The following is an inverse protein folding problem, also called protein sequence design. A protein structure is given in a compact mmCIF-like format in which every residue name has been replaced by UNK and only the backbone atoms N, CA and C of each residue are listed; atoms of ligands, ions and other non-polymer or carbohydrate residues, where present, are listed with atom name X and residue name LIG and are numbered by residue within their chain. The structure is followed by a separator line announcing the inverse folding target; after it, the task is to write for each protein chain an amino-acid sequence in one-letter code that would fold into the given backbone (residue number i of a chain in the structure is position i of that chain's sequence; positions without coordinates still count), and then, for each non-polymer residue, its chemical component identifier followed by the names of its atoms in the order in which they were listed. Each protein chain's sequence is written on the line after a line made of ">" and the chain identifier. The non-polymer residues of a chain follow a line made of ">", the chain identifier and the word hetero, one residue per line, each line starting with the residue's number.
data_IF_040502339409
#
_entry.id   IF_040502339409
#
_cell.length_a   1.000
_cell.length_b   1.000
_cell.length_c   1.000
_cell.angle_alpha   90.00
_cell.angle_beta   90.00
_cell.angle_gamma   90.00
#
_symmetry.space_group_name_H-M   'P 1'
#
loop_
_entity.id
_entity.type
_entity.pdbx_description
1 polymer ?
#
# COMPACT_ATOMS: atom_id res chain seq x y z
N UNK A 1 11.75 1.60 -10.75
CA UNK A 1 10.94 3.46 -10.44
C UNK A 1 11.85 4.42 -9.78
N UNK A 2 11.78 5.51 -9.41
CA UNK A 2 12.09 6.85 -8.64
C UNK A 2 11.80 6.21 -6.94
N UNK A 3 10.44 6.32 -7.07
CA UNK A 3 9.35 6.12 -5.88
C UNK A 3 10.17 5.40 -5.08
N UNK A 4 10.42 3.95 -5.66
CA UNK A 4 11.31 2.89 -4.86
C UNK A 4 12.22 2.79 -4.37
N UNK A 5 13.40 3.90 -4.67
CA UNK A 5 14.13 4.24 -4.12
C UNK A 5 13.93 5.32 -3.14
N UNK A 6 13.19 6.24 -3.34
CA UNK A 6 12.99 7.27 -1.88
C UNK A 6 12.39 6.47 -0.81
N UNK A 7 11.35 5.36 -1.32
CA UNK A 7 11.09 4.64 -0.21
C UNK A 7 12.02 4.04 0.81
N UNK A 8 13.39 3.51 0.15
CA UNK A 8 14.45 2.53 0.52
C UNK A 8 14.95 3.84 1.40
N UNK A 9 15.22 5.24 0.92
CA UNK A 9 15.85 5.83 1.80
C UNK A 9 14.93 6.09 2.90
N UNK A 10 13.68 5.83 3.26
CA UNK A 10 12.61 6.15 4.54
C UNK A 10 12.99 5.24 5.16
N UNK A 11 12.77 3.80 4.44
CA UNK A 11 13.32 2.83 5.41
C UNK A 11 15.01 2.07 5.93
N UNK A 12 15.49 3.02 5.51
CA UNK A 12 16.99 3.32 5.84
C UNK A 12 17.41 4.33 6.84
N UNK A 13 16.32 5.46 6.98
CA UNK A 13 16.31 6.50 7.62
C UNK A 13 15.88 5.68 9.48
N UNK A 14 14.66 4.89 9.21
CA UNK A 14 13.96 4.22 10.10
C UNK A 14 14.83 3.35 10.99
N UNK A 15 16.72 2.90 10.67
CA UNK A 15 17.36 1.88 10.34
C UNK A 15 16.84 0.73 10.02
N UNK A 16 15.79 0.38 8.88
CA UNK A 16 16.13 -0.52 8.08
C UNK A 16 17.28 -0.96 7.66
N UNK A 17 17.54 -1.99 7.40
CA UNK A 17 18.37 -2.82 6.00
C UNK A 17 18.04 -3.31 5.15
N UNK A 18 17.94 -2.84 3.70
CA UNK A 18 17.80 -2.77 2.69
C UNK A 18 18.75 -3.56 2.03
N UNK A 19 19.04 -4.35 1.02
CA UNK A 19 19.81 -5.28 0.18
C UNK A 19 19.18 -5.49 -1.24
N UNK A 20 20.03 -4.84 -2.29
CA UNK A 20 19.52 -5.75 -3.50
C UNK A 20 20.45 -7.23 -3.83
N UNK A 21 19.40 -8.16 -3.40
CA UNK A 21 20.07 -9.44 -4.15
C UNK A 21 19.96 -9.88 -5.51
N UNK A 22 19.23 -9.36 -6.17
CA UNK A 22 19.22 -9.54 -7.50
C UNK A 22 18.16 -8.25 -8.52
N UNK A 23 18.05 -7.98 -10.15
CA UNK A 23 17.96 -6.76 -10.35
C UNK A 23 16.54 -6.11 -9.94
N UNK A 24 16.13 -7.08 -9.21
CA UNK A 24 14.55 -6.93 -8.60
C UNK A 24 13.92 -7.35 -7.46
N UNK A 25 15.23 -8.01 -7.11
CA UNK A 25 14.56 -8.42 -5.79
C UNK A 25 15.60 -7.37 -4.46
N UNK A 26 14.79 -7.68 -3.69
CA UNK A 26 15.52 -6.72 -1.81
C UNK A 26 15.25 -8.17 -0.99
N UNK A 27 16.31 -7.76 -0.13
CA UNK A 27 15.99 -8.35 0.85
C UNK A 27 15.57 -6.96 2.10
N UNK A 28 15.13 -7.05 3.05
CA UNK A 28 14.42 -6.01 4.02
C UNK A 28 14.38 -6.46 5.20
N UNK A 29 15.88 -6.06 5.92
CA UNK A 29 15.75 -6.31 7.54
C UNK A 29 15.03 -5.06 8.65
N UNK A 30 13.83 -5.46 9.45
CA UNK A 30 13.92 -4.43 9.95
C UNK A 30 14.08 -4.93 11.35
N UNK A 31 15.11 -3.58 12.02
CA UNK A 31 15.41 -3.60 13.35
C UNK A 31 14.25 -3.75 14.55
N UNK A 32 14.68 -4.31 15.80
CA UNK A 32 13.64 -4.18 16.94
C UNK A 32 13.35 -3.04 17.21
N UNK A 33 14.17 -2.12 17.31
CA UNK A 33 13.91 -0.77 17.39
C UNK A 33 14.08 0.34 16.50
N UNK A 34 13.30 1.01 16.03
CA UNK A 34 13.06 2.26 14.83
C UNK A 34 13.81 3.50 15.21
N UNK A 35 14.92 3.54 14.44
CA UNK A 35 15.60 4.97 14.63
C UNK A 35 14.82 6.28 14.29
N UNK A 36 14.23 6.92 15.28
CA UNK A 36 13.40 8.11 14.96
C UNK A 36 13.58 9.59 14.56
N UNK A 37 15.39 9.17 14.58
CA UNK A 37 16.38 10.71 15.03
C UNK A 37 16.87 10.75 13.41
N UNK A 38 16.91 9.68 12.74
CA UNK A 38 17.59 10.28 11.37
C UNK A 38 16.78 10.04 9.90
N UNK A 39 15.25 9.97 10.60
CA UNK A 39 14.19 10.01 9.44
C UNK A 39 14.60 10.83 8.05
N UNK A 40 14.40 10.13 6.91
CA UNK A 40 14.78 11.39 5.70
C UNK A 40 13.60 11.96 5.21
N UNK A 41 13.54 13.28 5.68
CA UNK A 41 12.44 14.11 5.49
C UNK A 41 12.13 14.42 4.22
N UNK A 42 13.22 14.81 3.40
CA UNK A 42 13.31 15.28 1.56
C UNK A 42 12.71 14.02 1.22
N UNK A 43 13.06 12.62 1.50
CA UNK A 43 12.37 11.57 0.75
C UNK A 43 10.49 11.61 1.02
N UNK A 44 10.44 11.78 2.17
CA UNK A 44 9.58 11.61 2.99
C UNK A 44 8.71 13.10 2.45
N UNK A 45 8.87 13.88 2.06
CA UNK A 45 8.05 15.17 1.31
C UNK A 45 8.00 14.60 -0.42
N UNK A 46 8.37 13.71 -0.60
CA UNK A 46 7.89 13.49 -2.41
C UNK A 46 7.64 12.56 -2.47
N UNK A 47 7.35 11.39 -1.86
CA UNK A 47 6.35 10.47 -1.52
C UNK A 47 5.09 10.37 -0.68
N UNK A 48 3.88 9.23 -1.23
CA UNK A 48 2.96 9.17 -0.17
C UNK A 48 3.68 8.14 0.87
N UNK A 49 4.43 9.10 1.41
CA UNK A 49 5.33 8.14 2.86
C UNK A 49 4.33 8.18 4.03
N UNK A 50 3.08 8.54 3.71
CA UNK A 50 2.09 8.97 5.42
C UNK A 50 1.58 7.02 5.10
N UNK A 51 1.62 6.77 4.01
CA UNK A 51 0.90 5.10 4.69
C UNK A 51 1.98 4.49 5.37
N UNK A 52 3.47 4.76 5.82
CA UNK A 52 4.03 3.66 7.05
C UNK A 52 3.78 4.14 8.32
N UNK A 53 2.48 5.17 8.53
CA UNK A 53 2.32 5.68 9.55
C UNK A 53 1.52 4.11 10.39
N UNK A 54 0.67 3.24 10.05
CA UNK A 54 0.17 2.04 10.39
C UNK A 54 0.83 1.53 10.79
N UNK A 55 2.00 0.94 10.64
CA UNK A 55 3.38 0.40 10.65
C UNK A 55 3.66 0.72 12.25
N UNK A 56 4.34 1.95 12.12
CA UNK A 56 5.21 2.79 12.73
C UNK A 56 4.13 2.97 14.25
N UNK A 57 2.81 3.28 13.91
CA UNK A 57 1.62 2.94 15.43
C UNK A 57 2.34 1.71 16.09
N UNK A 58 3.28 0.40 16.02
CA UNK A 58 3.33 -0.85 16.69
C UNK A 58 4.74 -0.83 17.44
N UNK A 59 5.32 0.93 17.38
CA UNK A 59 6.85 0.64 17.63
C UNK A 59 6.71 2.35 18.35
N UNK A 60 5.60 3.04 18.25
CA UNK A 60 5.38 4.37 20.05
C UNK A 60 4.35 4.64 19.75
N UNK A 61 4.03 5.18 20.98
CA UNK A 61 2.93 5.31 21.48
C UNK A 61 3.05 6.75 21.15
N UNK A 62 3.78 7.56 20.66
CA UNK A 62 4.08 9.02 20.35
C UNK A 62 4.94 9.30 19.66
N UNK A 63 4.95 10.00 18.67
CA UNK A 63 6.14 10.63 17.71
C UNK A 63 5.65 11.32 16.57
N UNK A 64 6.46 12.44 16.40
CA UNK A 64 6.15 13.39 14.97
C UNK A 64 6.57 12.57 13.80
N UNK A 65 6.13 13.00 12.66
CA UNK A 65 5.95 12.50 11.52
C UNK A 65 5.83 14.04 10.57
N UNK A 66 7.08 13.64 9.47
CA UNK A 66 7.41 15.08 8.70
C UNK A 66 5.82 15.22 7.60
N UNK A 67 5.53 15.93 7.33
CA UNK A 67 4.34 16.35 6.11
C UNK A 67 5.02 15.48 5.18
N UNK A 68 4.06 14.75 4.23
CA UNK A 68 4.52 13.63 3.35
C UNK A 68 4.03 14.24 1.88
N UNK A 69 4.83 13.61 1.14
CA UNK A 69 4.21 14.73 -0.42
C UNK A 69 3.18 14.12 -1.44
N UNK A 70 3.85 13.60 -2.36
CA UNK A 70 2.75 13.03 -3.84
C UNK A 70 2.88 14.04 -4.90
N UNK A 71 2.32 13.39 -5.50
CA UNK A 71 2.56 14.16 -6.98
C UNK A 71 1.56 15.45 -7.08
N UNK A 72 1.94 16.57 -7.77
CA UNK A 72 2.16 17.83 -7.42
C UNK A 72 0.22 18.35 -8.02
N UNK A 73 -0.05 17.37 -8.42
CA UNK A 73 -1.96 17.45 -8.84
C UNK A 73 -2.87 17.73 -7.79
N UNK A 74 -2.66 18.82 -6.91
CA UNK A 74 -3.30 19.53 -6.26
C UNK A 74 -3.09 19.26 -4.72
N UNK A 75 -3.84 19.88 -3.94
CA UNK A 75 -3.46 19.77 -2.39
C UNK A 75 -3.79 18.34 -1.83
N UNK A 76 -3.21 17.47 -1.76
CA UNK A 76 -3.68 16.16 -1.00
C UNK A 76 -3.29 16.18 0.31
N UNK A 77 -4.71 15.92 0.82
CA UNK A 77 -4.44 15.41 2.38
C UNK A 77 -4.64 14.08 2.87
N UNK A 78 -3.94 13.86 4.39
CA UNK A 78 -4.03 12.66 4.89
C UNK A 78 -5.37 12.61 5.44
N UNK A 79 -6.21 13.24 4.68
CA UNK A 79 -7.71 13.03 5.48
C UNK A 79 -7.97 12.09 5.79
N UNK A 80 -8.24 11.00 4.57
CA UNK A 80 -8.28 9.16 4.58
C UNK A 80 -7.98 8.59 5.75
N UNK A 81 -6.25 8.81 5.68
CA UNK A 81 -5.55 8.15 6.90
C UNK A 81 -5.68 8.34 7.89
N UNK A 82 -6.27 10.07 8.32
CA UNK A 82 -6.17 10.21 9.65
C UNK A 82 -7.86 10.13 10.21
N UNK A 83 -8.54 10.13 9.42
CA UNK A 83 -10.22 9.28 9.47
C UNK A 83 -10.09 8.16 9.71
N UNK A 84 -9.31 7.48 9.24
CA UNK A 84 -9.67 5.53 9.76
C UNK A 84 -8.95 5.05 11.08
N UNK A 85 -7.37 5.56 11.09
CA UNK A 85 -6.74 5.79 12.34
C UNK A 85 -7.03 5.98 13.51
N UNK A 86 -8.06 6.73 13.33
CA UNK A 86 -8.64 7.58 14.87
C UNK A 86 -10.03 6.52 15.03
N UNK A 87 -10.44 6.18 14.08
CA UNK A 87 -11.05 4.69 14.86
C UNK A 87 -10.38 3.63 16.01
N UNK A 88 -9.26 3.40 15.51
CA UNK A 88 -8.09 2.73 16.49
C UNK A 88 -7.52 3.23 17.72
N UNK A 89 -8.00 4.56 18.15
CA UNK A 89 -7.70 5.38 19.34
C UNK A 89 -6.57 6.21 18.63
N UNK A 90 -6.16 6.71 17.81
CA UNK A 90 -4.95 7.62 17.19
C UNK A 90 -5.51 8.72 17.08
N UNK A 91 -5.06 9.17 17.66
CA UNK A 91 -4.61 11.27 17.51
C UNK A 91 -3.44 11.96 16.73
N UNK A 92 -3.84 12.62 15.93
CA UNK A 92 -3.34 13.10 14.93
C UNK A 92 -3.66 14.62 14.94
N UNK A 93 -2.40 15.41 15.03
CA UNK A 93 -2.82 16.71 15.08
C UNK A 93 -1.93 17.36 14.02
N UNK A 94 -1.99 18.35 13.40
CA UNK A 94 -1.50 19.00 11.97
C UNK A 94 -0.54 20.03 12.46
N UNK A 95 0.67 20.50 12.52
CA UNK A 95 1.73 21.39 12.97
C UNK A 95 1.85 22.00 11.38
N UNK A 96 3.04 23.00 12.01
CA UNK A 96 3.59 23.66 10.47
C UNK A 96 4.01 23.16 9.61
N UNK A 97 5.02 21.88 10.04
CA UNK A 97 6.13 21.40 9.24
C UNK A 97 5.61 19.30 9.51
N UNK A 98 4.76 19.47 10.73
CA UNK A 98 4.75 17.70 10.83
C UNK A 98 3.78 17.40 11.32
N UNK A 99 3.33 16.28 11.41
CA UNK A 99 2.23 15.56 12.02
C UNK A 99 2.61 15.47 13.53
N UNK A 100 1.80 15.39 14.77
CA UNK A 100 1.79 14.76 16.17
C UNK A 100 0.84 13.67 16.39
N UNK A 101 1.59 12.56 16.12
CA UNK A 101 0.93 11.23 16.25
C UNK A 101 0.85 10.89 17.60
N UNK A 102 0.12 9.91 18.25
CA UNK A 102 -0.12 9.82 20.02
C UNK A 102 -1.66 8.70 20.10
N UNK A 103 -1.24 8.10 20.61
CA UNK A 103 -2.33 6.83 21.45
C UNK A 103 -2.07 6.55 22.72
N UNK A 104 -3.00 6.48 23.55
CA UNK A 104 -2.86 5.49 24.65
C UNK A 104 -3.06 4.81 24.72
N UNK A 105 -4.47 3.72 24.34
CA UNK A 105 -4.16 1.94 23.93
C UNK A 105 -4.63 1.87 21.91
N UNK A 106 -4.33 1.16 21.17
CA UNK A 106 -5.12 0.62 20.19
C UNK A 106 -5.67 -0.02 20.03
N UNK A 107 -7.56 -0.06 19.54
CA UNK A 107 -8.23 -0.93 19.81
C UNK A 107 -8.94 -1.59 18.23
N UNK A 108 -9.16 -2.98 18.14
CA UNK A 108 -10.01 -3.54 16.72
C UNK A 108 -11.52 -2.61 17.06
N UNK A 109 -11.62 -2.12 15.13
CA UNK A 109 -13.08 -0.94 15.19
C UNK A 109 -13.68 -1.56 13.71
N UNK A 110 -14.98 -1.37 13.61
CA UNK A 110 -15.56 -1.00 12.28
C UNK A 110 -15.08 0.49 11.79
N UNK A 111 -14.29 0.39 10.57
CA UNK A 111 -13.70 1.35 10.42
C UNK A 111 -14.66 1.71 8.66
N UNK A 112 -15.82 2.40 8.25
CA UNK A 112 -16.43 3.19 7.35
C UNK A 112 -15.65 4.41 6.69
N UNK A 113 -15.02 3.33 5.48
CA UNK A 113 -14.23 4.41 4.73
C UNK A 113 -15.25 5.31 4.25
N UNK A 114 -14.98 6.80 4.53
CA UNK A 114 -15.55 7.92 3.84
C UNK A 114 -15.24 8.23 2.43
N UNK A 115 -14.56 7.84 1.95
CA UNK A 115 -13.97 7.69 0.37
C UNK A 115 -12.96 6.65 -0.24
N UNK A 116 -12.77 6.21 -1.19
CA UNK A 116 -12.12 5.35 -2.14
C UNK A 116 -10.79 5.79 -2.15
N UNK A 117 -9.72 5.75 -1.36
CA UNK A 117 -8.42 6.14 -0.94
C UNK A 117 -7.37 4.45 -0.81
N UNK A 118 -7.23 4.47 -1.92
CA UNK A 118 -5.85 2.89 -1.93
C UNK A 118 -4.93 2.99 -0.61
N UNK A 119 -4.71 4.07 -0.94
CA UNK A 119 -3.20 4.42 0.26
C UNK A 119 -3.62 4.61 1.64
N UNK A 120 -4.90 5.04 2.14
CA UNK A 120 -5.98 5.49 3.07
C UNK A 120 -5.91 3.92 3.47
N UNK A 121 -6.34 3.47 2.61
CA UNK A 121 -7.00 1.60 2.84
C UNK A 121 -5.78 0.97 3.67
N UNK A 122 -4.26 0.71 2.96
CA UNK A 122 -3.43 0.01 2.74
C UNK A 122 -2.74 0.41 4.57
N UNK A 123 -2.96 1.45 4.43
CA UNK A 123 -2.33 2.43 5.81
C UNK A 123 -3.36 1.80 7.27
N UNK A 124 -4.44 1.80 6.99
CA UNK A 124 -5.20 1.45 8.17
C UNK A 124 -5.32 0.03 7.67
N UNK A 125 -5.13 -0.88 6.97
CA UNK A 125 -5.05 -2.47 7.19
C UNK A 125 -3.72 -2.81 7.90
N UNK A 126 -2.58 -2.15 7.31
CA UNK A 126 -1.04 -2.49 7.94
C UNK A 126 -1.31 -1.87 9.90
N UNK A 127 -2.04 -1.22 10.14
CA UNK A 127 -2.47 -0.85 11.36
C UNK A 127 -3.03 -2.05 11.97
N UNK A 128 -4.03 -2.24 11.52
CA UNK A 128 -5.28 -3.30 12.27
C UNK A 128 -4.43 -4.66 11.92
N UNK A 129 -3.70 -5.06 10.86
CA UNK A 129 -2.71 -6.05 10.98
C UNK A 129 -2.01 -6.81 12.57
N UNK A 130 -1.49 -5.88 13.59
CA UNK A 130 -1.11 -5.71 14.88
C UNK A 130 -1.96 -5.15 15.68
N UNK A 131 -2.95 -5.18 15.48
CA UNK A 131 -3.89 -4.75 16.34
C UNK A 131 -5.03 -6.39 17.33
N UNK A 132 -4.25 -6.50 18.45
CA UNK A 132 -5.80 -7.80 18.38
C UNK A 132 -6.77 -7.51 18.39
N UNK A 133 -7.72 -8.68 17.69
CA UNK A 133 -8.80 -8.77 17.67
C UNK A 133 -9.69 -8.23 16.22
N UNK A 134 -10.74 -8.21 15.72
CA UNK A 134 -11.27 -8.57 14.58
C UNK A 134 -11.39 -7.06 14.40
N UNK A 135 -11.28 -6.30 13.17
CA UNK A 135 -11.14 -5.08 12.84
C UNK A 135 -11.98 -5.39 11.33
N UNK A 136 -13.09 -4.32 11.21
CA UNK A 136 -13.96 -4.64 9.42
C UNK A 136 -13.66 -3.15 9.18
N UNK A 137 -13.02 -3.36 7.88
CA UNK A 137 -13.26 -2.02 7.35
C UNK A 137 -14.50 -2.47 6.00
N UNK A 138 -15.21 -1.21 6.13
CA UNK A 138 -15.93 -1.02 4.92
C UNK A 138 -15.91 -0.28 3.51
N UNK A 139 -16.34 -0.24 3.15
CA UNK A 139 -16.06 0.41 1.66
C UNK A 139 -14.37 0.40 0.87
N UNK A 140 -13.67 -0.21 1.44
CA UNK A 140 -11.81 -0.51 1.35
C UNK A 140 -11.98 -1.00 -0.44
N UNK A 141 -11.17 0.14 -1.34
CA UNK A 141 -10.98 -0.17 -2.76
C UNK A 141 -10.57 -1.99 -2.87
N UNK A 142 -11.49 -2.20 -3.83
CA UNK A 142 -11.22 -3.69 -4.07
C UNK A 142 -9.96 -4.09 -5.04
N UNK A 143 -8.96 -2.91 -5.25
CA UNK A 143 -8.05 -3.20 -6.61
C UNK A 143 -6.63 -4.19 -5.68
N UNK A 144 -5.77 -4.15 -7.32
CA UNK A 144 -4.77 -4.94 -7.40
C UNK A 144 -3.63 -4.57 -5.94
N UNK A 145 -3.84 -3.00 -5.42
CA UNK A 145 -2.30 -2.65 -4.45
C UNK A 145 -2.92 -3.35 -3.25
N UNK A 146 -4.52 -3.06 -3.14
CA UNK A 146 -5.01 -3.29 -1.66
C UNK A 146 -4.90 -4.50 -1.04
N UNK A 147 -5.36 -5.42 -2.59
CA UNK A 147 -4.78 -7.28 -2.45
C UNK A 147 -3.77 -7.37 -2.19
N UNK A 148 -2.65 -6.64 -3.29
CA UNK A 148 -1.26 -7.31 -2.51
C UNK A 148 -0.57 -6.88 -1.22
N UNK A 149 -1.35 -5.64 -0.51
CA UNK A 149 -0.67 -6.09 0.51
C UNK A 149 -1.35 -6.92 1.73
N UNK A 150 -3.12 -7.15 1.16
CA UNK A 150 -3.43 -8.33 1.88
C UNK A 150 -2.89 -9.75 1.53
N UNK A 151 -2.65 -10.57 0.46
CA UNK A 151 -2.05 -11.23 0.53
C UNK A 151 -0.63 -11.61 1.07
N UNK A 152 0.18 -10.19 1.10
CA UNK A 152 1.62 -10.15 2.15
C UNK A 152 1.24 -10.45 3.33
N UNK A 153 0.60 -9.68 4.01
CA UNK A 153 -0.33 -9.50 5.23
C UNK A 153 -0.36 -11.03 5.53
N UNK A 154 -1.44 -11.88 5.04
CA UNK A 154 -1.58 -13.42 4.81
C UNK A 154 -0.55 -14.42 5.01
N UNK A 155 0.60 -13.92 4.23
CA UNK A 155 1.90 -14.65 4.21
C UNK A 155 2.38 -14.41 5.84
N UNK A 156 2.36 -13.33 6.49
CA UNK A 156 2.66 -12.91 7.96
C UNK A 156 2.02 -13.49 8.92
N UNK A 157 1.05 -14.43 8.56
CA UNK A 157 0.05 -14.59 9.24
C UNK A 157 -1.14 -14.34 10.00
N UNK A 158 -1.63 -12.92 9.49
CA UNK A 158 -2.68 -12.33 9.82
C UNK A 158 -3.30 -13.11 8.74
N UNK A 159 -4.81 -13.22 9.63
CA UNK A 159 -6.27 -13.89 8.70
C UNK A 159 -6.95 -12.54 8.29
N UNK A 160 -7.10 -12.48 7.38
CA UNK A 160 -7.81 -11.55 6.57
C UNK A 160 -9.02 -12.18 5.23
N UNK A 161 -10.50 -11.65 5.53
CA UNK A 161 -11.42 -12.58 4.82
C UNK A 161 -11.95 -11.12 4.17
N UNK A 162 -13.02 -11.39 2.83
CA UNK A 162 -13.12 -10.18 1.53
C UNK A 162 -12.36 -9.93 0.71
N UNK A 163 -10.95 -10.54 0.75
CA UNK A 163 -9.90 -9.76 -0.41
C UNK A 163 -10.70 -9.89 -1.30
N UNK A 164 -10.39 -8.57 -2.12
CA UNK A 164 -11.02 -7.92 -3.31
C UNK A 164 -12.31 -7.49 -3.18
N UNK A 165 -13.28 -7.62 -2.37
CA UNK A 165 -14.36 -7.23 -2.14
C UNK A 165 -13.76 -5.71 -1.33
N UNK A 166 -15.63 -5.17 -0.88
CA UNK A 166 -15.42 -3.61 -0.55
C UNK A 166 -15.52 -3.75 0.93
N UNK A 167 -15.49 -5.35 1.81
CA UNK A 167 -15.54 -5.48 2.98
C UNK A 167 -14.12 -6.27 3.68
N UNK A 168 -13.66 -6.09 4.22
CA UNK A 168 -12.37 -6.71 4.96
C UNK A 168 -12.82 -7.15 6.34
N UNK A 169 -12.58 -8.00 6.42
CA UNK A 169 -12.41 -8.38 8.17
C UNK A 169 -10.78 -8.85 8.26
N UNK A 170 -10.30 -8.32 9.07
CA UNK A 170 -8.92 -8.44 9.81
C UNK A 170 -8.81 -9.02 11.03
N UNK A 171 -8.05 -10.43 11.03
CA UNK A 171 -7.92 -10.59 12.68
C UNK A 171 -6.41 -10.15 13.03
N UNK A 172 -6.20 -9.07 13.75
CA UNK A 172 -4.87 -8.67 14.26
C UNK A 172 -4.29 -9.51 15.10
N UNK A 173 -2.80 -10.09 15.06
CA UNK A 173 -2.29 -10.31 15.99
C UNK A 173 -1.52 -9.56 16.54
N UNK A 174 -1.03 -10.12 17.65
CA UNK A 174 0.43 -9.41 18.56
C UNK A 174 1.71 -9.02 18.31
N UNK A 175 2.28 -10.12 17.48
CA UNK A 175 3.29 -9.49 16.51
C UNK A 175 3.43 -10.35 15.29
N UNK A 176 4.32 -10.07 14.85
CA UNK A 176 4.59 -10.84 13.27
C UNK A 176 6.31 -11.10 13.80
N UNK A 177 6.31 -12.07 13.72
CA UNK A 177 7.93 -12.58 13.97
C UNK A 177 7.96 -14.04 12.70
N UNK A 178 7.97 -13.84 11.46
CA UNK A 178 8.34 -14.46 10.34
C UNK A 178 8.95 -14.01 9.45
N UNK A 179 9.88 -14.57 8.79
CA UNK A 179 10.59 -14.08 7.45
C UNK A 179 10.01 -15.42 6.13
N UNK A 180 9.59 -14.52 5.17
CA UNK A 180 8.92 -14.64 3.91
C UNK A 180 9.22 -13.89 2.79
N UNK A 181 8.99 -14.79 1.47
CA UNK A 181 9.29 -14.83 0.31
C UNK A 181 7.89 -13.94 -0.34
N UNK A 182 8.22 -12.89 -0.91
CA UNK A 182 6.80 -12.64 -1.59
C UNK A 182 7.34 -12.08 -2.79
N UNK A 183 6.70 -11.87 -3.77
CA UNK A 183 6.52 -11.47 -5.03
C UNK A 183 5.10 -10.36 -5.23
N UNK A 184 5.51 -9.45 -5.62
CA UNK A 184 4.43 -8.54 -6.15
C UNK A 184 3.85 -9.04 -7.03
N UNK A 185 2.38 -8.37 -7.32
CA UNK A 185 1.24 -8.50 -8.83
C UNK A 185 2.21 -7.75 -9.49
N UNK A 186 1.73 -8.27 -10.60
CA UNK A 186 2.27 -7.22 -12.05
C UNK A 186 1.24 -5.88 -11.98
N UNK A 187 2.11 -4.82 -12.73
CA UNK A 187 1.50 -3.56 -12.41
C UNK A 187 0.59 -3.49 -13.59
N UNK A 188 -1.04 -3.65 -13.57
CA UNK A 188 -2.10 -3.03 -14.47
C UNK A 188 -1.56 -1.95 -15.07
N UNK A 189 -1.14 -0.85 -14.61
CA UNK A 189 -0.94 0.42 -14.97
C UNK A 189 -0.12 0.39 -16.23
N UNK A 190 1.12 0.18 -15.77
CA UNK A 190 1.89 -0.88 -16.54
C UNK A 190 1.53 -1.13 -18.31
N UNK A 191 0.99 -2.11 -17.83
CA UNK A 191 0.38 -3.16 -18.52
C UNK A 191 -0.78 -2.20 -19.71
N UNK A 192 -1.59 -1.35 -19.17
CA UNK A 192 -2.36 -0.71 -19.72
C UNK A 192 -1.61 0.76 -20.49
N UNK A 193 -0.22 0.66 -20.04
CA UNK A 193 0.18 2.09 -21.13
C UNK A 193 0.70 1.45 -22.21
N UNK A 194 1.46 0.39 -22.01
CA UNK A 194 2.25 -0.53 -23.60
C UNK A 194 0.45 -0.74 -24.10
N UNK A 195 -0.35 -1.19 -23.81
CA UNK A 195 -1.43 -1.60 -24.37
C UNK A 195 -1.94 -0.58 -25.92
N UNK A 196 -2.14 0.91 -24.94
CA UNK A 196 -2.50 2.05 -25.21
C UNK A 196 -1.18 2.77 -26.27
N UNK A 197 -0.28 2.49 -25.82
CA UNK A 197 1.14 3.17 -26.23
C UNK A 197 0.36 2.26 -27.87
N UNK A 198 0.59 0.96 -28.09
CA UNK A 198 0.51 -0.17 -29.27
C UNK A 198 -1.03 0.43 -30.01
N UNK A 199 -1.51 0.85 -29.43
CA UNK A 199 -3.29 1.00 -29.97
C UNK A 199 -2.95 2.76 -31.06
N UNK A 200 -2.32 3.52 -29.72
CA UNK A 200 -1.80 4.74 -31.16
C UNK A 200 -0.74 4.69 -31.85
N UNK A 201 -0.19 3.90 -31.66
CA UNK A 201 1.19 3.91 -33.24
C UNK A 201 0.65 2.97 -34.00
N UNK A 202 -0.25 2.21 -33.79
CA UNK A 202 -0.83 1.40 -35.12
C UNK A 202 -0.12 0.21 -34.87
N UNK A 203 0.57 -0.51 -33.55
CA UNK A 203 1.83 -1.18 -34.20
C UNK A 203 1.26 -2.47 -33.19
N UNK A 204 2.18 -3.55 -34.06
CA UNK A 204 1.61 -5.08 -33.23
C UNK A 204 2.71 -5.28 -32.04
N UNK A 205 1.70 -5.36 -30.67
CA UNK A 205 2.20 -5.32 -29.27
C UNK A 205 2.01 -6.33 -29.15
N UNK A 206 3.45 -7.55 -28.24
CA UNK A 206 2.99 -8.46 -26.84
C UNK A 206 3.43 -8.35 -25.43
N UNK A 207 2.59 -8.05 -24.79
CA UNK A 207 2.72 -7.84 -23.52
C UNK A 207 2.90 -9.19 -22.80
N UNK A 208 3.87 -9.52 -22.11
CA UNK A 208 3.95 -10.57 -21.56
C UNK A 208 3.55 -10.51 -19.78
N UNK A 209 3.06 -11.47 -19.02
CA UNK A 209 2.81 -11.25 -18.19
C UNK A 209 1.99 -10.05 -17.37
N UNK A 210 1.03 -9.91 -18.57
CA UNK A 210 -0.04 -9.07 -17.85
C UNK A 210 -1.50 -9.51 -17.42
N UNK A 211 -1.22 -8.64 -16.46
CA UNK A 211 -2.58 -9.25 -15.07
C UNK A 211 -3.64 -8.79 -15.96
N UNK A 212 -4.05 -9.59 -16.34
CA UNK A 212 -5.13 -9.25 -17.52
C UNK A 212 -6.62 -9.31 -16.31
N UNK A 213 -6.87 -9.97 -15.43
CA UNK A 213 -8.07 -9.82 -14.04
C UNK A 213 -7.69 -8.20 -13.74
N UNK A 214 -7.15 -7.66 -13.62
CA UNK A 214 -7.55 -6.42 -13.21
C UNK A 214 -7.44 -5.49 -14.25
N UNK A 215 -7.56 -5.54 -15.72
CA UNK A 215 -8.13 -4.79 -17.11
C UNK A 215 -9.25 -5.44 -17.63
N UNK A 216 -9.79 -6.25 -17.28
CA UNK A 216 -10.98 -6.91 -17.73
C UNK A 216 -11.99 -6.02 -18.24
N UNK A 217 -12.16 -4.66 -18.02
CA UNK A 217 -13.23 -3.74 -17.89
C UNK A 217 -12.57 -2.69 -19.10
N UNK A 218 -11.29 -2.62 -18.95
CA UNK A 218 -10.75 -2.02 -19.86
C UNK A 218 -10.47 -2.71 -21.23
N UNK A 219 -9.99 -3.53 -21.63
CA UNK A 219 -10.00 -4.63 -22.55
C UNK A 219 -11.35 -4.55 -23.06
N UNK A 220 -12.67 -4.89 -22.32
CA UNK A 220 -14.11 -4.97 -22.14
C UNK A 220 -14.05 -3.20 -23.88
N UNK A 221 -13.70 -2.58 -23.11
CA UNK A 221 -14.23 -0.98 -23.23
C UNK A 221 -13.53 -1.15 -24.68
N UNK A 222 -12.06 -1.23 -25.06
CA UNK A 222 -11.72 -1.52 -26.01
C UNK A 222 -11.74 -2.23 -27.05
N UNK A 223 -12.09 -2.92 -26.96
CA UNK A 223 -12.93 -4.23 -27.84
C UNK A 223 -14.47 -3.84 -28.08
N UNK A 224 -14.94 -3.16 -27.60
CA UNK A 224 -16.20 -2.21 -28.17
C UNK A 224 -15.69 -0.77 -29.08
N UNK A 225 -14.52 -0.60 -28.74
CA UNK A 225 -14.12 0.34 -29.61
C UNK A 225 -13.75 -0.07 -30.46
N UNK A 226 -13.50 -1.16 -31.10
CA UNK A 226 -13.09 -1.73 -32.34
C UNK A 226 -11.40 -2.21 -32.56
N UNK A 227 -10.92 -2.45 -31.20
CA UNK A 227 -9.22 -2.70 -30.81
C UNK A 227 -10.05 -4.33 -31.00
N UNK A 228 -8.67 -4.96 -31.69
CA UNK A 228 -8.41 -5.87 -31.71
C UNK A 228 -7.69 -6.72 -30.67
N UNK A 229 -7.45 -7.39 -29.70
CA UNK A 229 -7.24 -7.98 -28.39
C UNK A 229 -7.14 -9.58 -28.47
N UNK A 230 -6.19 -10.14 -28.53
CA UNK A 230 -6.00 -11.59 -27.74
C UNK A 230 -5.03 -11.55 -26.89
N UNK A 231 -5.71 -13.03 -25.96
CA UNK A 231 -5.39 -13.07 -24.77
C UNK A 231 -4.18 -14.83 -24.76
N UNK A 232 -3.38 -14.12 -23.72
CA UNK A 232 -2.64 -15.84 -23.92
C UNK A 232 -3.82 -16.74 -23.12
N UNK A 233 -3.34 -17.76 -22.67
CA UNK A 233 -4.09 -19.10 -22.69
C UNK A 233 -4.44 -19.23 -20.81
N UNK A 234 -3.38 -18.56 -20.47
CA UNK A 234 -3.30 -18.72 -18.59
C UNK A 234 -2.28 -17.07 -18.29
N UNK A 235 -3.05 -16.54 -17.33
CA UNK A 235 -2.04 -15.86 -16.54
C UNK A 235 -2.66 -15.97 -14.89
N UNK A 236 -1.61 -16.63 -13.82
CA UNK A 236 -1.85 -16.37 -12.60
C UNK A 236 -0.58 -15.38 -11.77
N UNK A 237 -1.42 -14.73 -11.27
CA UNK A 237 -0.66 -13.39 -10.47
C UNK A 237 0.35 -14.10 -9.40
N UNK A 238 -0.49 -15.08 -8.92
CA UNK A 238 -0.22 -15.93 -7.35
C UNK A 238 0.55 -17.19 -7.15
#
# INVERSE_FOLDING_TARGET
>A
IEEVFRYIEILEGFGVVVKWIANNSLEVNVPKKINWSTMHKDAMARTRSFTFVGGLLHHSKKFNYPHSGGCKMGERTIAAHKYGLEYFGVHIETKETQYEISYDALKPATVPLYESSDTGAINIIIAASRIPGKTVIKFAPPNYQVRDVCYLLQKYGVQIDGIGTTTLTIHGVKDINVNIEHWNSEDPIESMFFITAGIVTKSKLTITRCPIEFLELECEKLKRMGQKLSFGKEYRSY
#
